data_IF_438040681430
#
_entry.id   IF_438040681430
#
_cell.length_a   1.000
_cell.length_b   1.000
_cell.length_c   1.000
_cell.angle_alpha   90.00
_cell.angle_beta   90.00
_cell.angle_gamma   90.00
#
_symmetry.space_group_name_H-M   'P 1'
#
loop_
_entity.id
_entity.type
_entity.pdbx_description
1 polymer ?
#
# COMPACT_ATOMS: atom_id res chain seq x y z
N UNK A 1 12.29 16.39 -15.30
CA UNK A 1 11.27 16.10 -16.07
C UNK A 1 10.34 16.01 -16.22
N UNK A 2 8.91 16.57 -15.60
CA UNK A 2 7.81 16.99 -16.08
C UNK A 2 7.38 15.48 -16.60
N UNK A 3 6.55 14.50 -15.66
CA UNK A 3 6.15 13.29 -16.35
C UNK A 3 5.32 13.69 -17.16
N UNK A 4 5.05 13.53 -18.04
CA UNK A 4 4.00 13.82 -19.22
C UNK A 4 2.50 12.78 -19.05
N UNK A 5 2.92 11.64 -18.11
CA UNK A 5 1.55 11.18 -17.80
C UNK A 5 1.15 11.26 -16.50
N UNK A 6 1.68 12.02 -15.97
CA UNK A 6 1.68 12.66 -14.33
C UNK A 6 2.04 11.79 -13.40
N UNK A 7 1.65 11.80 -11.74
CA UNK A 7 2.64 10.87 -10.90
C UNK A 7 2.01 9.00 -11.28
N UNK A 8 2.70 8.70 -10.53
CA UNK A 8 2.47 7.40 -10.56
C UNK A 8 2.31 7.05 -9.26
N UNK A 9 0.55 6.40 -9.50
CA UNK A 9 -0.04 6.28 -8.44
C UNK A 9 -0.29 4.96 -7.73
N UNK A 10 0.17 4.49 -6.75
CA UNK A 10 0.28 3.60 -5.97
C UNK A 10 -0.50 3.10 -4.98
N UNK A 11 -1.62 2.43 -4.81
CA UNK A 11 -2.66 1.92 -3.39
C UNK A 11 -1.68 0.71 -2.78
N UNK A 12 -1.89 1.28 -1.64
CA UNK A 12 -1.48 0.21 -0.24
C UNK A 12 -2.86 -0.19 0.32
N UNK A 13 -3.35 -1.54 -0.23
CA UNK A 13 -4.53 -2.20 0.85
C UNK A 13 -4.06 -3.08 1.64
N UNK A 14 -5.11 -3.48 2.53
CA UNK A 14 -4.74 -4.92 3.51
C UNK A 14 -5.85 -4.63 4.81
N UNK A 15 -5.79 -5.94 5.45
CA UNK A 15 -6.64 -5.55 6.27
C UNK A 15 -6.41 -4.53 7.68
N UNK A 16 -6.50 -4.21 8.84
CA UNK A 16 -6.62 -3.62 9.86
C UNK A 16 -5.63 -4.25 10.55
N UNK A 17 -4.09 -3.18 11.03
CA UNK A 17 -3.56 -3.60 11.93
C UNK A 17 -1.96 -4.94 11.09
N UNK A 18 -2.20 -5.02 9.38
CA UNK A 18 -1.23 -5.63 8.90
C UNK A 18 0.25 -5.02 8.57
N UNK A 19 -0.40 -3.59 8.98
CA UNK A 19 1.08 -2.71 8.76
C UNK A 19 1.32 -1.68 7.93
N UNK A 20 0.37 -1.56 6.79
CA UNK A 20 -0.02 -0.30 5.93
C UNK A 20 0.77 0.63 6.10
N UNK A 21 0.34 1.22 7.23
CA UNK A 21 0.70 2.71 7.68
C UNK A 21 2.79 2.69 7.93
N UNK A 22 2.68 1.36 8.28
CA UNK A 22 4.35 1.08 8.51
C UNK A 22 5.25 1.07 7.39
N UNK A 23 4.46 0.55 6.09
CA UNK A 23 5.01 0.42 4.77
C UNK A 23 4.85 1.86 4.55
N UNK A 24 3.49 2.69 3.91
CA UNK A 24 3.54 4.39 3.91
C UNK A 24 4.87 4.86 4.93
N UNK A 25 4.85 5.07 5.96
CA UNK A 25 6.00 5.30 6.50
C UNK A 25 7.40 5.17 6.01
N UNK A 26 7.70 3.92 5.89
CA UNK A 26 8.87 3.07 5.95
C UNK A 26 9.19 3.92 3.73
N UNK A 27 8.45 3.59 3.23
CA UNK A 27 8.69 3.98 1.99
C UNK A 27 9.03 5.83 1.61
N UNK A 28 7.88 6.21 2.72
CA UNK A 28 7.68 7.88 2.53
C UNK A 28 9.55 8.27 3.00
N UNK A 29 10.01 7.93 3.94
CA UNK A 29 11.29 8.50 4.55
C UNK A 29 12.24 7.70 3.55
N UNK A 30 11.94 6.56 3.05
CA UNK A 30 13.30 6.08 2.09
C UNK A 30 13.17 7.17 0.72
N UNK A 31 12.41 7.22 0.38
CA UNK A 31 11.92 7.74 -1.37
C UNK A 31 11.91 9.30 -1.76
N UNK A 32 11.16 10.17 -0.39
CA UNK A 32 10.46 11.63 -0.33
C UNK A 32 12.20 12.64 -0.51
N UNK A 33 13.46 11.64 -0.55
CA UNK A 33 14.89 12.05 -0.57
C UNK A 33 15.68 12.11 -2.02
N UNK A 34 14.29 11.71 -2.51
CA UNK A 34 14.95 11.30 -3.99
C UNK A 34 13.83 11.75 -4.98
N UNK A 35 12.89 11.46 -4.83
CA UNK A 35 11.62 12.04 -5.82
C UNK A 35 10.25 12.56 -5.27
N UNK A 36 9.60 13.41 -5.81
CA UNK A 36 8.68 14.42 -5.20
C UNK A 36 7.21 13.48 -4.99
N UNK A 37 7.11 13.19 -3.82
CA UNK A 37 6.02 12.64 -3.66
C UNK A 37 4.92 12.50 -2.38
N UNK A 38 3.43 12.45 -2.47
CA UNK A 38 2.56 12.72 -1.79
C UNK A 38 1.51 11.39 -0.98
N UNK A 39 0.67 11.40 0.22
CA UNK A 39 0.25 10.22 0.63
C UNK A 39 -1.24 11.05 0.67
N UNK A 40 -2.60 10.29 0.06
CA UNK A 40 -3.37 10.19 0.63
C UNK A 40 -3.46 8.61 1.36
N UNK A 41 -4.34 9.22 3.00
CA UNK A 41 -4.70 8.06 3.90
C UNK A 41 -5.98 8.11 4.27
N UNK A 42 -6.55 6.99 4.01
CA UNK A 42 -8.10 6.73 3.69
C UNK A 42 -8.72 6.02 5.17
N UNK A 43 -9.47 6.63 5.99
CA UNK A 43 -10.21 5.55 7.22
C UNK A 43 -11.29 5.85 7.05
N UNK A 44 -12.20 5.14 7.71
CA UNK A 44 -13.62 5.44 7.93
C UNK A 44 -14.28 6.48 8.88
N UNK A 45 -13.61 6.89 9.34
CA UNK A 45 -14.07 7.75 10.74
C UNK A 45 -13.22 8.89 11.65
N UNK A 46 -11.79 8.31 11.28
CA UNK A 46 -10.74 9.25 11.69
C UNK A 46 -10.09 9.72 10.77
N UNK A 47 -8.71 10.29 11.19
CA UNK A 47 -7.58 10.57 9.92
C UNK A 47 -6.57 10.06 10.73
N UNK A 48 -6.85 9.13 11.82
CA UNK A 48 -5.71 8.81 12.89
C UNK A 48 -4.15 8.33 11.83
N UNK A 49 -4.27 7.43 10.76
CA UNK A 49 -3.13 7.23 9.98
C UNK A 49 -2.18 8.36 9.40
N UNK A 50 -3.15 9.33 8.89
CA UNK A 50 -2.70 10.58 8.30
C UNK A 50 -2.07 10.95 9.55
N UNK A 51 -2.53 11.71 10.76
CA UNK A 51 -2.27 12.50 12.08
C UNK A 51 -0.96 11.76 12.46
N UNK A 52 -0.68 10.10 12.12
CA UNK A 52 0.56 9.50 12.36
C UNK A 52 1.17 9.28 11.95
N UNK A 53 0.81 9.82 10.05
CA UNK A 53 2.55 10.10 9.63
C UNK A 53 2.50 11.43 9.38
N UNK A 54 1.94 12.43 9.97
CA UNK A 54 2.92 13.81 10.29
C UNK A 54 3.10 13.59 11.33
N UNK A 55 2.48 13.32 12.75
CA UNK A 55 3.54 13.35 14.06
C UNK A 55 5.24 12.74 13.89
N UNK A 56 4.93 11.64 12.97
CA UNK A 56 6.71 11.25 12.32
C UNK A 56 7.52 11.31 11.47
N UNK A 57 6.79 12.73 11.57
CA UNK A 57 7.06 13.55 9.97
C UNK A 57 7.46 12.69 8.52
N UNK A 58 6.83 11.78 8.02
CA UNK A 58 7.10 10.49 7.32
C UNK A 58 7.24 11.39 5.41
N UNK A 59 6.28 12.74 5.62
CA UNK A 59 6.66 14.05 4.68
C UNK A 59 5.83 15.21 5.51
N UNK A 60 6.42 16.36 4.52
CA UNK A 60 5.89 17.68 5.07
C UNK A 60 4.28 17.16 5.07
N UNK A 61 3.54 18.25 5.87
CA UNK A 61 2.49 18.26 6.13
C UNK A 61 0.88 18.48 5.15
N UNK A 62 1.57 19.14 4.32
CA UNK A 62 0.88 19.57 2.81
C UNK A 62 1.00 18.85 1.84
N UNK A 63 1.87 17.70 2.21
CA UNK A 63 1.62 16.83 1.48
C UNK A 63 1.21 15.22 2.06
N UNK A 64 0.58 15.08 3.21
CA UNK A 64 -0.37 14.25 3.60
C UNK A 64 -1.36 14.66 3.48
N UNK A 65 -2.21 13.45 3.05
CA UNK A 65 -4.05 14.29 2.92
C UNK A 65 -4.70 13.03 3.50
N UNK A 66 -5.60 13.25 4.63
CA UNK A 66 -6.89 12.17 5.28
C UNK A 66 -7.96 12.43 4.59
N UNK A 67 -8.23 11.69 4.61
CA UNK A 67 -9.73 10.99 3.73
C UNK A 67 -10.78 10.43 4.35
N UNK A 68 -11.65 10.91 4.98
CA UNK A 68 -12.68 9.63 5.94
C UNK A 68 -13.67 9.91 5.06
N UNK A 69 -14.12 8.37 4.98
CA UNK A 69 -14.57 7.62 3.38
C UNK A 69 -15.75 7.78 4.27
N UNK A 70 -16.50 7.89 5.33
CA UNK A 70 -17.97 7.70 6.02
C UNK A 70 -18.84 6.61 6.07
N UNK A 71 -17.96 5.61 5.53
CA UNK A 71 -18.56 4.18 5.49
C UNK A 71 -17.76 3.09 5.39
N UNK A 72 -18.09 2.44 3.79
CA UNK A 72 -17.27 0.80 3.91
C UNK A 72 -16.08 1.81 2.81
N UNK A 73 -14.82 1.09 3.70
CA UNK A 73 -13.78 1.65 2.95
C UNK A 73 -13.63 1.15 1.82
N UNK A 74 -14.04 -0.02 1.44
CA UNK A 74 -13.75 -0.85 -0.33
C UNK A 74 -14.83 0.33 -1.10
N UNK A 75 -15.70 1.09 -0.59
CA UNK A 75 -16.77 1.62 -1.69
C UNK A 75 -15.31 3.04 -2.17
N UNK A 76 -14.76 3.43 -1.08
CA UNK A 76 -14.13 4.70 -1.52
C UNK A 76 -12.66 4.23 -2.70
N UNK A 77 -12.49 3.20 -2.48
CA UNK A 77 -10.98 3.03 -3.25
C UNK A 77 -11.62 1.96 -4.66
N UNK A 78 -12.87 1.45 -4.65
CA UNK A 78 -13.44 0.72 -5.55
C UNK A 78 -14.60 1.05 -6.42
N UNK A 79 -15.57 1.04 -5.83
CA UNK A 79 -16.85 1.11 -6.53
C UNK A 79 -16.85 2.90 -6.27
N UNK A 80 -16.83 3.43 -5.75
CA UNK A 80 -16.78 5.29 -6.26
C UNK A 80 -15.89 5.89 -5.19
N UNK A 81 -15.06 5.91 -6.02
CA UNK A 81 -13.54 6.48 -5.57
C UNK A 81 -13.31 7.89 -5.94
N UNK A 82 -14.82 8.25 -6.28
CA UNK A 82 -14.33 10.43 -6.55
C UNK A 82 -13.80 10.97 -5.78
N UNK A 83 -13.85 10.85 -4.79
CA UNK A 83 -13.48 10.94 -3.06
C UNK A 83 -11.84 11.32 -3.21
N UNK A 84 -11.38 10.23 -3.32
CA UNK A 84 -9.89 9.76 -3.60
C UNK A 84 -9.58 10.68 -4.87
N UNK A 85 -10.05 10.80 -6.10
CA UNK A 85 -9.49 10.84 -7.44
C UNK A 85 -9.56 12.46 -6.97
N UNK A 86 -10.65 13.34 -6.56
CA UNK A 86 -10.53 14.86 -6.15
C UNK A 86 -9.00 15.22 -5.32
N UNK A 87 -8.81 14.03 -4.28
CA UNK A 87 -7.67 14.38 -3.50
C UNK A 87 -6.26 14.24 -3.93
N UNK A 88 -6.19 13.79 -5.49
CA UNK A 88 -5.04 13.31 -6.15
C UNK A 88 -4.99 15.15 -7.33
N UNK A 89 -6.17 14.86 -7.25
CA UNK A 89 -6.08 16.10 -8.47
C UNK A 89 -5.58 17.33 -7.50
N UNK A 90 -6.42 17.82 -6.35
CA UNK A 90 -5.60 18.76 -5.74
C UNK A 90 -4.43 18.65 -5.02
N UNK A 91 -3.88 17.47 -5.25
CA UNK A 91 -2.53 17.14 -4.85
C UNK A 91 -1.90 17.61 -5.77
N UNK A 92 -1.85 17.09 -6.73
CA UNK A 92 -0.91 17.50 -8.78
C UNK A 92 -1.47 18.91 -8.97
N UNK A 93 -2.61 19.51 -8.94
CA UNK A 93 -2.51 20.99 -8.80
C UNK A 93 -1.58 22.09 -8.01
N UNK A 94 -1.65 21.67 -6.41
CA UNK A 94 -0.58 22.20 -5.77
C UNK A 94 1.02 21.74 -5.50
N UNK A 95 1.24 20.76 -6.18
CA UNK A 95 2.52 20.07 -6.42
C UNK A 95 2.77 19.71 -7.83
N UNK A 96 3.59 20.09 -8.88
CA UNK A 96 3.11 20.12 -10.33
C UNK A 96 4.01 19.12 -10.51
N UNK A 97 5.26 19.31 -9.50
CA UNK A 97 6.67 18.26 -9.90
C UNK A 97 6.05 16.93 -9.17
N UNK A 98 5.24 16.70 -8.55
CA UNK A 98 4.54 15.31 -8.42
C UNK A 98 5.23 14.42 -9.30
N UNK A 99 5.87 13.27 -8.58
CA UNK A 99 6.35 12.48 -9.42
C UNK A 99 5.89 10.62 -8.74
N UNK A 100 5.12 10.64 -7.40
CA UNK A 100 4.58 9.78 -6.80
C UNK A 100 3.33 9.94 -5.59
N UNK A 101 1.66 9.44 -6.13
CA UNK A 101 1.37 9.43 -4.67
C UNK A 101 0.84 7.97 -4.20
N UNK A 102 1.11 7.86 -3.04
CA UNK A 102 0.55 6.37 -2.40
C UNK A 102 -0.93 6.67 -1.89
N UNK A 103 -1.38 5.77 -1.77
CA UNK A 103 -3.43 5.74 -1.48
C UNK A 103 -3.29 4.50 -0.43
N UNK A 104 -3.51 4.85 0.74
CA UNK A 104 -3.40 3.97 1.89
C UNK A 104 -4.97 4.00 2.11
N UNK A 105 -5.69 2.31 2.14
CA UNK A 105 -6.82 2.02 2.40
C UNK A 105 -7.59 2.08 3.82
N UNK A 106 -8.21 2.23 4.25
CA UNK A 106 -8.56 2.26 5.55
C UNK A 106 -9.21 1.19 6.44
N UNK A 107 -8.94 0.03 5.39
CA UNK A 107 -8.44 -1.19 6.24
C UNK A 107 -9.31 -2.20 5.52
N UNK A 108 -8.86 -3.37 4.75
CA UNK A 108 -9.76 -4.29 3.81
C UNK A 108 -10.06 -5.89 3.93
N UNK A 109 -10.53 -6.40 3.86
CA UNK A 109 -10.67 -7.48 4.03
C UNK A 109 -10.35 -8.31 2.32
N UNK A 110 -10.02 -9.59 2.16
CA UNK A 110 -8.74 -10.48 1.01
C UNK A 110 -10.15 -9.78 -0.59
N UNK A 111 -10.64 -9.70 0.14
CA UNK A 111 -11.88 -9.33 -1.55
C UNK A 111 -11.54 -7.73 -2.19
N UNK A 112 -11.18 -7.36 -1.15
CA UNK A 112 -10.79 -5.93 -1.66
C UNK A 112 -10.15 -5.50 -2.81
N UNK A 113 -10.15 -4.64 -3.81
CA UNK A 113 -8.95 -4.72 -4.48
C UNK A 113 -9.40 -2.84 -5.17
N UNK A 114 -8.41 -1.94 -5.62
CA UNK A 114 -8.07 -0.95 -5.94
C UNK A 114 -9.18 -0.54 -7.27
N UNK A 115 -10.22 0.19 -7.70
CA UNK A 115 -10.17 0.63 -9.14
C UNK A 115 -8.80 0.98 -10.16
N UNK A 116 -9.05 0.60 -11.17
CA UNK A 116 -7.97 0.36 -12.12
C UNK A 116 -7.96 2.50 -12.29
N UNK A 117 -8.78 2.79 -12.15
CA UNK A 117 -8.76 4.74 -12.52
C UNK A 117 -8.44 5.19 -11.54
N UNK A 118 -8.15 4.45 -9.84
CA UNK A 118 -7.49 5.41 -9.20
C UNK A 118 -6.11 4.95 -8.93
N UNK A 119 -5.68 4.26 -9.32
CA UNK A 119 -3.91 3.51 -9.09
C UNK A 119 -3.91 2.60 -10.27
N UNK A 120 -2.78 3.04 -10.41
CA UNK A 120 -1.29 2.05 -11.52
C UNK A 120 -1.12 0.84 -11.06
N UNK A 121 -0.56 0.57 -9.74
CA UNK A 121 0.10 0.00 -9.53
C UNK A 121 -0.85 -0.63 -7.82
N UNK A 122 -1.15 -1.77 -7.23
CA UNK A 122 -1.46 -2.31 -6.22
C UNK A 122 -0.54 -2.53 -5.16
N UNK A 123 0.07 -2.60 -4.41
CA UNK A 123 0.42 -3.31 -2.85
C UNK A 123 -0.33 -4.15 -2.05
N UNK A 124 -0.80 -5.00 -2.12
CA UNK A 124 -1.62 -5.73 -0.58
C UNK A 124 -0.95 -6.29 0.19
N UNK A 125 -1.32 -5.60 1.58
CA UNK A 125 -0.40 -6.18 3.00
C UNK A 125 -1.17 -6.56 3.61
N UNK A 126 -0.62 -8.32 3.44
CA UNK A 126 -1.46 -9.45 5.05
C UNK A 126 0.08 -9.56 6.21
N UNK A 127 -0.36 -10.05 7.06
CA UNK A 127 0.91 -10.05 8.44
C UNK A 127 0.71 -11.85 8.89
N UNK A 128 1.80 -12.13 9.02
CA UNK A 128 1.78 -14.02 9.64
C UNK A 128 0.68 -13.79 10.95
N UNK A 129 0.07 -12.84 11.58
CA UNK A 129 -0.51 -13.21 13.03
C UNK A 129 -2.18 -13.28 12.53
N UNK A 130 -1.97 -12.69 11.40
CA UNK A 130 -3.77 -13.33 10.37
C UNK A 130 -3.91 -15.08 10.41
N UNK A 131 -2.69 -15.64 10.39
CA UNK A 131 -2.69 -16.84 10.40
C UNK A 131 -2.15 -18.13 8.75
N UNK A 132 -1.30 -18.57 8.68
CA UNK A 132 -0.08 -19.37 7.87
C UNK A 132 -1.14 -19.76 6.78
N UNK A 133 -2.40 -19.84 6.55
CA UNK A 133 -3.25 -20.43 6.08
C UNK A 133 -3.71 -19.33 5.07
N UNK A 134 -3.74 -17.84 5.06
CA UNK A 134 -4.49 -16.85 4.76
C UNK A 134 -4.24 -17.01 2.99
N UNK A 135 -2.38 -17.13 2.62
CA UNK A 135 -2.51 -16.99 0.96
C UNK A 135 -2.88 -18.36 0.72
N UNK A 136 -3.17 -19.10 1.56
CA UNK A 136 -4.07 -20.42 0.54
C UNK A 136 -5.44 -20.59 0.79
N UNK A 137 -6.08 -19.84 1.12
CA UNK A 137 -7.30 -19.13 1.19
C UNK A 137 -7.84 -18.63 0.14
N UNK A 138 -6.53 -17.73 -0.45
CA UNK A 138 -6.92 -16.88 -1.30
C UNK A 138 -7.69 -15.37 -1.40
N UNK A 139 -8.37 -15.07 -2.40
CA UNK A 139 -8.88 -13.37 -2.33
C UNK A 139 -8.52 -12.99 -3.27
N UNK A 140 -9.27 -11.86 -4.39
CA UNK A 140 -8.94 -11.37 -5.00
C UNK A 140 -7.76 -10.02 -4.48
N UNK A 141 -7.78 -9.69 -3.35
CA UNK A 141 -6.44 -8.94 -3.28
C UNK A 141 -5.35 -9.64 -3.11
N UNK A 142 -5.09 -10.73 -2.71
CA UNK A 142 -4.10 -11.83 -2.67
C UNK A 142 -4.06 -12.51 -3.73
N UNK A 143 -4.50 -12.36 -4.95
CA UNK A 143 -4.10 -13.24 -6.43
C UNK A 143 -4.12 -12.35 -7.29
N UNK A 144 -4.67 -10.99 -7.12
CA UNK A 144 -4.02 -9.85 -7.93
C UNK A 144 -3.67 -8.96 -8.07
N UNK A 145 -3.19 -8.07 -6.90
CA UNK A 145 -2.21 -7.28 -6.19
C UNK A 145 -1.18 -7.81 -7.15
N UNK A 146 -0.65 -6.07 -7.37
CA UNK A 146 0.92 -6.32 -7.99
C UNK A 146 2.17 -6.78 -7.24
N UNK A 147 2.25 -6.38 -5.89
CA UNK A 147 2.89 -7.04 -5.20
C UNK A 147 2.18 -7.38 -4.20
N UNK A 148 2.27 -8.77 -3.11
CA UNK A 148 2.14 -9.45 -1.85
C UNK A 148 2.76 -9.02 -1.01
N UNK A 149 2.79 -8.26 0.14
CA UNK A 149 3.59 -8.36 1.06
C UNK A 149 3.21 -8.93 2.59
N UNK A 150 3.85 -9.75 2.65
CA UNK A 150 3.67 -10.44 4.17
C UNK A 150 4.40 -9.88 5.13
N UNK A 151 3.84 -9.22 6.40
CA UNK A 151 4.41 -7.92 7.00
C UNK A 151 4.28 -9.10 8.10
N UNK A 152 5.55 -8.46 9.07
CA UNK A 152 5.97 -9.05 10.68
C UNK A 152 6.40 -10.32 10.82
N UNK A 153 6.93 -10.63 9.84
CA UNK A 153 7.53 -12.13 9.81
C UNK A 153 8.43 -12.73 10.85
N UNK A 154 9.03 -11.76 12.05
CA UNK A 154 9.25 -11.75 13.28
C UNK A 154 8.67 -12.39 14.42
N UNK A 155 7.43 -12.23 13.97
CA UNK A 155 5.92 -12.87 14.83
C UNK A 155 5.65 -14.41 14.85
N UNK A 156 6.48 -15.11 13.52
CA UNK A 156 5.89 -16.35 12.72
C UNK A 156 6.06 -17.30 14.46
N UNK A 157 7.17 -17.64 14.89
CA UNK A 157 7.69 -18.32 15.94
C UNK A 157 6.41 -18.47 17.09
N UNK A 158 6.06 -16.86 16.86
CA UNK A 158 4.82 -16.91 18.44
C UNK A 158 3.60 -17.23 18.00
N UNK A 159 3.33 -16.99 16.72
CA UNK A 159 1.96 -16.95 16.50
C UNK A 159 1.95 -19.14 15.65
N UNK A 160 2.77 -19.52 16.05
CA UNK A 160 3.36 -21.04 15.20
C UNK A 160 2.86 -20.98 13.96
N UNK A 161 3.32 -20.34 12.96
CA UNK A 161 3.31 -20.33 11.75
C UNK A 161 4.56 -20.46 11.48
N UNK A 162 4.45 -21.48 10.30
CA UNK A 162 5.40 -22.31 9.53
C UNK A 162 5.91 -21.30 8.27
N UNK A 163 7.13 -20.54 7.94
CA UNK A 163 7.08 -19.50 7.27
C UNK A 163 7.60 -20.70 5.40
N UNK A 164 7.98 -21.11 5.39
CA UNK A 164 8.39 -21.99 3.97
C UNK A 164 7.17 -22.93 3.84
N UNK A 165 6.15 -23.54 4.48
CA UNK A 165 4.65 -23.86 4.48
C UNK A 165 4.22 -22.56 4.33
N UNK A 166 3.53 -21.06 4.49
CA UNK A 166 3.64 -20.01 4.07
C UNK A 166 3.82 -19.44 2.65
N UNK A 167 5.20 -19.80 1.81
CA UNK A 167 5.65 -19.46 1.03
C UNK A 167 5.10 -20.29 0.18
N UNK A 168 5.19 -21.72 0.38
CA UNK A 168 4.45 -22.45 -0.70
C UNK A 168 3.60 -22.02 -1.18
N UNK A 169 1.92 -21.86 -0.44
CA UNK A 169 0.76 -21.42 -0.27
C UNK A 169 1.06 -19.71 -0.67
N UNK A 170 1.69 -19.08 -0.84
CA UNK A 170 1.73 -17.63 -1.33
C UNK A 170 2.32 -18.23 -3.04
N UNK A 171 3.21 -18.69 -3.19
CA UNK A 171 3.97 -18.88 -4.36
C UNK A 171 2.73 -19.82 -5.50
N UNK A 172 1.98 -20.67 -5.05
CA UNK A 172 0.70 -21.48 -5.66
C UNK A 172 -0.16 -20.36 -5.92
N UNK A 173 -0.71 -19.60 -4.78
CA UNK A 173 -2.04 -18.49 -4.96
C UNK A 173 -1.49 -17.64 -6.04
N UNK A 174 -0.12 -16.93 -5.59
CA UNK A 174 -0.10 -15.87 -6.82
C UNK A 174 0.35 -16.06 -8.28
N UNK A 175 0.70 -17.52 -8.58
CA UNK A 175 1.43 -17.53 -9.90
C UNK A 175 2.57 -16.99 -10.48
N UNK A 176 3.46 -16.87 -10.00
CA UNK A 176 4.70 -15.85 -10.53
C UNK A 176 4.12 -14.12 -10.39
N UNK A 177 3.55 -13.80 -9.83
CA UNK A 177 3.09 -12.77 -9.39
C UNK A 177 4.16 -12.47 -7.88
N UNK A 178 4.64 -11.50 -8.12
CA UNK A 178 5.56 -10.55 -6.98
C UNK A 178 5.09 -10.81 -5.43
N UNK A 179 5.97 -10.94 -4.61
CA UNK A 179 5.65 -11.37 -3.14
C UNK A 179 6.84 -11.11 -2.20
N UNK A 180 6.80 -10.76 -1.17
CA UNK A 180 7.89 -10.20 -0.17
C UNK A 180 7.41 -10.81 1.47
N UNK A 181 8.27 -11.15 1.86
CA UNK A 181 7.95 -10.98 3.47
C UNK A 181 9.44 -10.37 4.13
N UNK A 182 8.35 -9.68 5.08
CA UNK A 182 9.02 -8.62 5.55
C UNK A 182 9.05 -7.79 6.69
N UNK A 183 9.33 -7.01 7.20
CA UNK A 183 9.40 -6.52 9.02
C UNK A 183 9.42 -5.38 8.96
N UNK A 184 8.30 -4.35 8.05
CA UNK A 184 8.29 -3.17 7.95
C UNK A 184 8.62 -2.26 9.64
N UNK A 185 8.35 -2.64 10.38
CA UNK A 185 8.44 -1.52 11.40
C UNK A 185 10.48 -1.74 11.47
N UNK A 186 10.99 -2.39 11.30
CA UNK A 186 12.73 -2.33 11.01
C UNK A 186 13.18 -2.33 9.55
N UNK A 187 12.25 -2.03 8.77
CA UNK A 187 12.95 -1.74 7.61
C UNK A 187 13.28 -2.58 6.39
N UNK A 188 13.08 -4.00 6.73
CA UNK A 188 13.25 -5.36 6.26
C UNK A 188 12.18 -5.68 5.16
N UNK A 189 13.23 -5.83 4.26
CA UNK A 189 12.01 -5.90 2.73
C UNK A 189 11.45 -4.81 1.91
N UNK A 190 11.84 -3.55 3.14
CA UNK A 190 11.43 -2.10 2.04
C UNK A 190 12.49 -2.46 0.61
N UNK A 191 13.52 -2.90 0.55
CA UNK A 191 14.68 -2.58 -0.31
C UNK A 191 13.61 -2.94 -1.81
N UNK A 192 13.47 -4.20 -1.56
CA UNK A 192 12.31 -4.89 -2.45
C UNK A 192 11.49 -3.99 -2.92
N UNK A 193 10.34 -3.91 -1.76
CA UNK A 193 9.23 -3.45 -2.40
C UNK A 193 9.40 -1.87 -3.15
N UNK A 194 10.92 -1.35 -2.44
CA UNK A 194 11.14 -0.21 -2.92
C UNK A 194 11.64 -0.06 -4.82
N UNK A 195 12.12 -0.90 -4.96
CA UNK A 195 12.88 -1.33 -6.04
C UNK A 195 11.99 -1.72 -7.35
N UNK A 196 11.15 -2.97 -6.75
CA UNK A 196 10.70 -4.23 -7.59
C UNK A 196 9.33 -3.17 -7.88
N UNK A 197 8.88 -2.30 -7.38
CA UNK A 197 7.26 -1.85 -7.82
C UNK A 197 7.65 0.27 -8.09
N UNK A 198 8.76 0.89 -7.44
CA UNK A 198 8.73 2.06 -7.80
C UNK A 198 9.65 2.49 -8.26
N UNK A 199 10.50 1.78 -8.88
CA UNK A 199 11.89 2.00 -9.76
C UNK A 199 12.03 1.36 -11.14
N UNK A 200 10.90 0.45 -11.13
CA UNK A 200 11.02 -0.22 -13.04
C UNK A 200 10.48 0.34 -13.54
N UNK A 201 10.50 1.38 -14.89
CA UNK A 201 9.76 1.46 -15.64
C UNK A 201 8.52 0.95 -16.15
N UNK A 202 7.39 1.35 -15.65
CA UNK A 202 6.35 0.89 -15.78
C UNK A 202 6.08 0.81 -17.51
N UNK A 203 6.15 -0.62 -18.05
CA UNK A 203 5.59 -0.84 -18.93
C UNK A 203 4.46 -0.05 -19.79
N UNK A 204 4.57 1.01 -19.94
CA UNK A 204 3.70 2.09 -21.44
C UNK A 204 4.16 2.09 -22.28
N UNK A 205 3.83 0.56 -22.92
CA UNK A 205 4.03 0.61 -24.17
C UNK A 205 2.56 0.77 -24.96
#
# INVERSE_FOLDING_TARGET
>A
MINKFGPLKVGIGGPVGAGKTSLTEALCKKLSKKISMAVISNDIYTIEDAEYLMKVQALPLERIKGVETGGCPHTAIREDASINLLAVDELKEKFPDLELILIESGGDNLAATFSPELVDLSIYVIDVAMGGDIPRKGGPAITRSDLLLINKTDLAPYVGVNLDVMQNDVELARNKLPYVFGQMKNNHGIETVSYTHLTLPTKLS
#
